data_IF_363595616762
#
_entry.id   IF_363595616762
#
_cell.length_a   1.000
_cell.length_b   1.000
_cell.length_c   1.000
_cell.angle_alpha   90.00
_cell.angle_beta   90.00
_cell.angle_gamma   90.00
#
_symmetry.space_group_name_H-M   'P 1'
#
loop_
_entity.id
_entity.type
_entity.pdbx_description
1 polymer ?
#
# COMPACT_ATOMS: atom_id res chain seq x y z
N UNK A 1 15.99 9.99 -27.08
CA UNK A 1 16.16 9.13 -27.71
C UNK A 1 16.09 7.80 -26.92
N UNK A 2 15.64 6.68 -26.96
CA UNK A 2 15.31 6.08 -25.77
C UNK A 2 16.25 5.30 -24.96
N UNK A 3 17.40 5.02 -25.88
CA UNK A 3 18.44 4.37 -24.79
C UNK A 3 20.06 4.99 -24.80
N UNK A 4 19.61 6.48 -24.58
CA UNK A 4 20.64 7.69 -24.21
C UNK A 4 20.93 7.54 -22.81
N UNK A 5 20.50 6.78 -22.27
CA UNK A 5 20.56 6.21 -20.67
C UNK A 5 22.01 4.91 -20.83
N UNK A 6 21.97 4.27 -21.52
CA UNK A 6 23.35 3.25 -21.88
C UNK A 6 24.28 3.40 -21.93
N UNK A 7 24.32 4.32 -22.59
CA UNK A 7 25.57 5.54 -23.17
C UNK A 7 26.52 6.07 -21.89
N UNK A 8 27.44 5.78 -21.25
CA UNK A 8 28.16 6.02 -19.54
C UNK A 8 28.88 7.43 -20.21
N UNK A 9 28.68 8.32 -19.52
CA UNK A 9 29.55 9.49 -19.66
C UNK A 9 29.36 10.46 -17.72
N UNK A 10 30.54 10.58 -17.49
CA UNK A 10 31.16 11.83 -16.70
C UNK A 10 29.90 12.50 -16.33
N UNK A 11 29.48 13.00 -16.73
CA UNK A 11 27.97 14.20 -16.85
C UNK A 11 27.00 13.52 -16.42
N UNK A 12 26.85 11.94 -16.95
CA UNK A 12 25.52 10.84 -16.36
C UNK A 12 25.38 10.39 -15.85
N UNK A 13 26.51 9.84 -15.38
CA UNK A 13 26.77 8.77 -14.35
C UNK A 13 26.90 9.87 -12.78
N UNK A 14 27.97 10.60 -13.21
CA UNK A 14 27.95 12.03 -11.88
C UNK A 14 26.75 12.59 -11.60
N UNK A 15 25.88 12.23 -11.94
CA UNK A 15 24.32 13.04 -11.63
C UNK A 15 24.06 11.95 -10.36
N UNK A 16 24.16 11.33 -10.07
CA UNK A 16 23.74 10.37 -9.07
C UNK A 16 25.06 9.62 -8.41
N UNK A 17 25.74 9.05 -9.22
CA UNK A 17 27.42 8.86 -8.31
C UNK A 17 28.02 9.80 -7.38
N UNK A 18 27.69 10.80 -6.74
CA UNK A 18 27.82 12.34 -6.86
C UNK A 18 29.29 11.78 -5.97
N UNK A 19 29.48 10.76 -5.43
CA UNK A 19 30.65 10.22 -4.56
C UNK A 19 31.74 10.02 -4.96
N UNK A 20 31.79 9.75 -6.61
CA UNK A 20 32.61 9.34 -7.16
C UNK A 20 33.46 10.65 -8.37
N UNK A 21 34.82 10.54 -7.68
CA UNK A 21 35.58 11.30 -8.33
C UNK A 21 36.35 11.09 -9.70
N UNK A 22 35.96 11.03 -10.80
CA UNK A 22 36.40 10.49 -11.80
C UNK A 22 37.63 11.34 -12.53
N UNK A 23 38.27 12.64 -11.65
CA UNK A 23 39.61 13.37 -12.01
C UNK A 23 40.43 12.36 -11.25
N UNK A 24 40.14 11.83 -10.06
CA UNK A 24 41.42 11.59 -9.29
C UNK A 24 41.20 10.02 -9.24
N UNK A 25 40.51 9.26 -9.71
CA UNK A 25 40.23 7.60 -9.40
C UNK A 25 39.27 7.31 -8.19
N UNK A 26 39.22 8.07 -6.94
CA UNK A 26 38.26 8.03 -5.54
C UNK A 26 36.97 7.42 -6.06
N UNK A 27 36.89 6.65 -5.01
CA UNK A 27 35.82 5.51 -5.37
C UNK A 27 35.09 4.92 -6.60
N UNK A 28 36.42 4.90 -7.76
CA UNK A 28 36.19 4.36 -8.74
C UNK A 28 37.38 3.62 -9.32
N UNK A 29 37.56 2.85 -8.35
CA UNK A 29 38.50 2.04 -8.51
C UNK A 29 40.21 1.92 -8.54
N UNK A 30 40.07 3.38 -7.93
CA UNK A 30 41.73 4.62 -8.30
C UNK A 30 42.36 4.86 -9.33
N UNK A 31 41.00 4.66 -10.40
CA UNK A 31 41.19 5.01 -12.22
C UNK A 31 41.02 6.09 -12.55
N UNK A 32 41.72 7.11 -12.65
CA UNK A 32 41.21 8.08 -13.23
C UNK A 32 40.61 8.42 -14.19
N UNK A 33 39.74 9.00 -14.90
CA UNK A 33 39.01 8.98 -15.88
C UNK A 33 38.75 10.44 -16.99
N UNK A 34 40.41 10.79 -17.89
CA UNK A 34 40.22 12.42 -18.27
C UNK A 34 38.89 12.72 -19.57
N UNK A 35 38.08 11.45 -19.72
CA UNK A 35 37.26 11.40 -21.23
C UNK A 35 36.43 10.29 -20.73
N UNK A 36 35.35 10.63 -21.47
CA UNK A 36 34.61 9.14 -21.55
C UNK A 36 34.53 8.11 -22.23
N UNK A 37 35.82 7.97 -23.35
CA UNK A 37 35.84 7.28 -24.28
C UNK A 37 36.11 5.82 -24.15
N UNK A 38 36.24 5.39 -22.83
CA UNK A 38 36.58 3.77 -22.21
C UNK A 38 35.38 3.89 -21.44
N UNK A 39 34.65 4.07 -21.19
CA UNK A 39 33.47 4.08 -19.99
C UNK A 39 32.99 2.70 -20.54
N UNK A 40 32.34 2.87 -21.90
CA UNK A 40 31.66 1.53 -22.43
C UNK A 40 32.43 0.25 -22.56
N UNK A 41 33.68 0.35 -22.26
CA UNK A 41 34.38 -1.63 -22.16
C UNK A 41 34.58 -1.83 -20.91
N UNK A 42 34.06 -1.44 -19.63
CA UNK A 42 33.94 -1.67 -18.54
C UNK A 42 32.42 -1.52 -18.26
N UNK A 43 31.44 -0.64 -18.16
CA UNK A 43 30.30 -0.02 -18.07
C UNK A 43 29.30 -0.57 -19.86
N UNK A 44 29.58 -1.56 -20.07
CA UNK A 44 28.99 -1.72 -21.29
C UNK A 44 27.20 -1.78 -20.71
N UNK A 45 26.39 -1.46 -21.99
CA UNK A 45 24.68 -1.29 -21.61
C UNK A 45 24.41 -2.46 -20.60
N UNK A 46 24.40 -3.79 -21.24
CA UNK A 46 23.75 -4.95 -20.62
C UNK A 46 25.39 -6.09 -20.86
N UNK A 47 25.58 -6.67 -19.48
CA UNK A 47 26.55 -7.97 -18.86
C UNK A 47 25.59 -8.91 -19.41
N UNK A 48 26.24 -10.34 -19.09
CA UNK A 48 25.68 -11.80 -18.50
C UNK A 48 25.07 -11.99 -17.26
N UNK A 49 25.19 -11.10 -15.83
CA UNK A 49 24.92 -11.56 -14.77
C UNK A 49 23.99 -10.12 -14.32
N UNK A 50 22.59 -10.24 -13.41
CA UNK A 50 22.49 -9.69 -12.47
C UNK A 50 23.88 -8.63 -11.58
N UNK A 51 23.22 -7.68 -11.49
CA UNK A 51 24.48 -7.41 -10.16
C UNK A 51 26.04 -7.24 -10.53
N UNK A 52 26.10 -7.14 -11.74
CA UNK A 52 27.57 -6.99 -12.63
C UNK A 52 27.90 -5.52 -12.91
N UNK A 53 28.83 -5.10 -13.39
CA UNK A 53 28.96 -3.69 -13.41
C UNK A 53 28.63 -2.83 -14.88
N UNK A 54 27.85 -3.59 -15.95
CA UNK A 54 27.18 -3.13 -16.79
C UNK A 54 25.86 -1.98 -16.08
N UNK A 55 25.30 -1.38 -16.76
CA UNK A 55 24.27 -0.10 -16.04
C UNK A 55 23.21 -1.27 -16.48
N UNK A 56 22.54 -1.86 -16.74
CA UNK A 56 21.74 -2.74 -16.88
C UNK A 56 21.35 -3.55 -15.32
N UNK A 57 22.69 -4.21 -15.83
CA UNK A 57 22.77 -5.00 -13.88
C UNK A 57 23.08 -4.53 -13.05
N UNK A 58 23.90 -3.66 -12.67
CA UNK A 58 24.24 -2.19 -11.80
C UNK A 58 23.09 -1.80 -11.33
N UNK A 59 21.95 -1.42 -11.81
CA UNK A 59 20.51 -0.80 -11.50
C UNK A 59 19.37 -1.74 -11.50
N UNK A 60 19.86 -3.02 -11.67
CA UNK A 60 18.85 -4.32 -10.87
C UNK A 60 18.70 -4.05 -9.75
N UNK A 61 16.83 -3.85 -9.61
CA UNK A 61 16.67 -4.21 -8.17
C UNK A 61 16.14 -5.33 -7.81
N UNK A 62 17.22 -5.53 -6.56
CA UNK A 62 17.11 -7.00 -5.97
C UNK A 62 15.67 -7.56 -6.01
N UNK A 63 14.42 -6.60 -5.47
CA UNK A 63 12.88 -7.27 -5.63
C UNK A 63 12.50 -7.97 -6.72
N UNK A 64 12.83 -7.54 -7.92
CA UNK A 64 12.47 -7.66 -9.13
C UNK A 64 13.65 -8.67 -9.67
N UNK A 65 15.05 -9.09 -9.34
CA UNK A 65 15.87 -10.10 -9.66
C UNK A 65 14.67 -11.49 -10.36
N UNK A 66 15.63 -11.60 -11.78
CA UNK A 66 14.85 -12.69 -12.29
C UNK A 66 15.34 -14.05 -11.25
N UNK A 67 16.38 -14.21 -10.63
CA UNK A 67 16.90 -15.04 -10.03
C UNK A 67 15.97 -15.84 -8.97
N UNK A 68 14.75 -14.39 -8.24
CA UNK A 68 14.28 -14.75 -7.46
C UNK A 68 12.76 -15.95 -7.59
N UNK A 69 12.68 -17.49 -6.74
CA UNK A 69 11.59 -18.67 -7.78
C UNK A 69 10.28 -17.05 -8.09
N UNK A 70 10.04 -16.09 -6.95
CA UNK A 70 8.65 -16.08 -6.99
C UNK A 70 7.96 -16.55 -6.00
N UNK A 71 7.01 -15.55 -5.06
CA UNK A 71 6.01 -16.11 -4.14
C UNK A 71 4.31 -16.19 -4.84
N UNK A 72 3.68 -17.07 -5.22
CA UNK A 72 2.61 -16.57 -5.62
C UNK A 72 1.54 -17.33 -4.50
N UNK A 73 0.25 -16.17 -4.63
CA UNK A 73 -0.76 -16.75 -3.40
C UNK A 73 -2.14 -17.04 -4.50
N UNK A 74 -2.76 -18.00 -3.92
CA UNK A 74 -3.94 -18.43 -4.56
C UNK A 74 -5.43 -18.57 -2.87
N UNK A 75 -5.90 -18.03 -3.13
CA UNK A 75 -6.86 -18.31 -1.85
C UNK A 75 -8.03 -19.11 -3.26
N UNK A 76 -8.65 -20.02 -2.39
CA UNK A 76 -9.07 -21.13 -2.87
C UNK A 76 -10.62 -20.72 -2.59
N UNK A 77 -11.19 -20.70 -1.26
CA UNK A 77 -12.16 -20.86 -0.97
C UNK A 77 -12.02 -19.82 0.70
N UNK A 78 -12.97 -19.32 1.02
CA UNK A 78 -12.96 -18.41 2.60
C UNK A 78 -15.12 -18.36 2.67
N UNK A 79 -14.91 -19.13 3.82
CA UNK A 79 -16.35 -19.45 4.61
C UNK A 79 -16.23 -19.91 5.98
N UNK A 80 -17.81 -19.38 6.35
CA UNK A 80 -18.18 -19.39 8.03
C UNK A 80 -19.25 -20.20 7.61
N UNK A 81 -19.85 -20.81 9.40
CA UNK A 81 -21.46 -21.52 9.43
C UNK A 81 -22.00 -20.97 10.31
N UNK A 82 -22.03 -19.43 9.78
CA UNK A 82 -22.98 -18.19 10.21
C UNK A 82 -21.80 -17.42 11.57
N UNK A 83 -22.53 -16.27 11.81
CA UNK A 83 -22.29 -14.87 12.73
C UNK A 83 -21.79 -16.03 14.16
N UNK A 84 -20.97 -15.40 14.88
CA UNK A 84 -20.29 -16.04 16.37
C UNK A 84 -19.23 -17.04 15.94
N UNK A 85 -19.01 -17.37 14.76
CA UNK A 85 -18.24 -18.23 14.02
C UNK A 85 -17.20 -17.91 13.77
N UNK A 86 -16.11 -18.79 13.69
CA UNK A 86 -14.72 -18.90 13.05
C UNK A 86 -14.69 -19.24 11.94
N UNK A 87 -13.75 -18.43 11.19
CA UNK A 87 -14.20 -18.59 9.50
C UNK A 87 -12.69 -19.85 9.18
N UNK A 88 -13.33 -20.29 8.02
CA UNK A 88 -11.94 -21.23 7.61
C UNK A 88 -12.11 -20.66 6.17
N UNK A 89 -10.28 -20.62 6.07
CA UNK A 89 -9.92 -20.49 4.71
C UNK A 89 -9.07 -21.83 3.97
N UNK A 90 -9.51 -21.55 2.63
CA UNK A 90 -8.36 -23.16 2.00
C UNK A 90 -7.68 -21.87 1.24
N UNK A 91 -6.06 -21.94 1.01
CA UNK A 91 -5.06 -21.48 0.40
C UNK A 91 -4.24 -22.28 -0.06
N UNK A 92 -3.37 -22.16 -1.33
CA UNK A 92 -2.16 -22.82 -1.86
C UNK A 92 -1.04 -21.53 -1.94
N UNK A 93 0.34 -21.18 -1.71
CA UNK A 93 0.98 -20.73 -1.87
C UNK A 93 2.35 -21.68 -2.98
N UNK A 94 2.36 -20.85 -4.12
CA UNK A 94 3.43 -21.47 -4.94
C UNK A 94 4.68 -20.63 -5.59
N UNK A 95 5.63 -21.19 -6.29
CA UNK A 95 6.45 -20.60 -6.87
C UNK A 95 5.98 -20.00 -8.10
N UNK A 96 6.91 -19.42 -9.26
CA UNK A 96 6.31 -19.17 -10.28
C UNK A 96 6.61 -20.13 -11.09
N UNK A 97 6.98 -21.45 -10.84
CA UNK A 97 7.93 -22.65 -11.43
C UNK A 97 6.33 -23.58 -11.32
N UNK A 98 5.98 -22.84 -10.59
CA UNK A 98 4.39 -23.85 -9.86
C UNK A 98 4.53 -25.02 -9.11
N UNK A 99 5.46 -25.08 -8.00
CA UNK A 99 6.05 -25.66 -7.21
C UNK A 99 5.48 -24.76 -6.25
N UNK A 100 4.72 -26.39 -5.03
CA UNK A 100 4.67 -26.18 -3.82
C UNK A 100 5.47 -25.51 -2.86
N UNK A 101 4.64 -24.14 -2.19
CA UNK A 101 5.49 -23.69 -0.73
C UNK A 101 4.61 -23.88 0.02
N UNK A 102 5.27 -24.78 1.31
CA UNK A 102 4.20 -25.01 2.24
C UNK A 102 4.37 -23.81 3.60
N UNK A 103 3.20 -23.40 3.92
CA UNK A 103 3.30 -22.41 4.88
C UNK A 103 3.91 -22.13 5.91
N UNK A 104 4.67 -23.66 6.52
CA UNK A 104 5.91 -23.61 7.25
C UNK A 104 7.51 -23.37 6.49
N UNK A 105 7.52 -23.05 5.47
CA UNK A 105 8.30 -22.63 4.94
C UNK A 105 8.61 -21.04 4.34
N UNK A 106 7.39 -20.64 4.54
CA UNK A 106 7.11 -19.11 4.81
C UNK A 106 8.31 -18.16 5.90
N UNK A 107 9.08 -17.35 5.73
CA UNK A 107 9.81 -16.25 6.77
C UNK A 107 8.49 -15.55 7.43
N UNK A 108 7.54 -15.02 6.77
CA UNK A 108 6.37 -14.06 7.69
C UNK A 108 4.89 -14.63 6.10
N UNK A 109 3.90 -15.18 6.63
CA UNK A 109 2.58 -15.06 6.41
C UNK A 109 1.70 -14.67 7.52
N UNK A 110 0.84 -14.37 7.05
CA UNK A 110 -0.53 -13.50 7.52
C UNK A 110 -1.62 -14.01 6.85
N UNK A 111 -2.82 -14.81 7.44
CA UNK A 111 -4.35 -14.15 6.84
C UNK A 111 -5.12 -12.92 7.62
N UNK A 112 -5.52 -12.10 6.96
CA UNK A 112 -6.00 -10.58 7.10
C UNK A 112 -7.59 -10.87 7.26
N UNK A 113 -8.36 -10.78 8.16
CA UNK A 113 -9.82 -10.96 8.05
C UNK A 113 -10.22 -9.50 8.43
N UNK A 114 -11.49 -8.90 7.98
CA UNK A 114 -12.16 -7.73 7.74
C UNK A 114 -13.50 -7.46 7.56
N UNK A 115 -14.11 -7.25 7.57
CA UNK A 115 -15.42 -7.29 7.54
C UNK A 115 -16.17 -5.63 8.22
N UNK A 116 -17.77 -5.08 7.85
CA UNK A 116 -18.09 -5.57 6.81
C UNK A 116 -17.50 -5.24 5.44
N UNK A 117 -17.91 -5.71 4.46
CA UNK A 117 -17.13 -5.02 3.05
C UNK A 117 -18.28 -3.79 2.79
N UNK A 118 -19.00 -3.46 3.81
CA UNK A 118 -19.64 -2.13 3.32
C UNK A 118 -18.39 -0.82 3.12
N UNK A 119 -18.24 -1.00 4.49
CA UNK A 119 -16.98 -0.47 4.75
C UNK A 119 -16.37 -0.98 6.09
N UNK A 120 -15.18 -1.25 6.35
CA UNK A 120 -14.47 -2.35 7.40
C UNK A 120 -14.31 -1.75 8.93
N UNK A 121 -15.02 -2.03 9.86
CA UNK A 121 -14.60 -1.27 11.00
C UNK A 121 -13.62 -2.15 11.88
N UNK A 122 -13.33 -2.98 11.37
CA UNK A 122 -12.48 -4.07 12.29
C UNK A 122 -11.76 -5.13 11.39
N UNK A 123 -10.20 -5.08 11.81
CA UNK A 123 -9.46 -6.38 10.79
C UNK A 123 -8.26 -6.65 11.75
N UNK A 124 -8.25 -8.31 11.63
CA UNK A 124 -6.97 -9.30 12.88
C UNK A 124 -6.71 -9.90 11.86
N UNK A 125 -5.56 -10.00 12.31
CA UNK A 125 -4.42 -10.59 11.35
C UNK A 125 -3.79 -12.04 12.36
N UNK A 126 -3.50 -12.78 11.71
CA UNK A 126 -3.26 -14.30 12.12
C UNK A 126 -2.18 -15.01 11.54
N UNK A 127 -1.19 -15.71 12.16
CA UNK A 127 -0.25 -16.26 11.65
C UNK A 127 -0.96 -17.83 11.52
N UNK A 128 -0.84 -18.46 9.88
CA UNK A 128 -1.47 -19.92 9.96
C UNK A 128 -0.11 -20.62 9.67
N UNK A 129 1.00 -20.23 9.81
CA UNK A 129 1.93 -21.15 9.39
C UNK A 129 2.95 -22.48 10.25
N UNK A 130 2.20 -22.21 10.88
CA UNK A 130 2.16 -23.26 12.10
C UNK A 130 0.98 -23.88 12.58
N UNK A 131 -0.10 -23.86 12.24
CA UNK A 131 -1.42 -24.40 12.39
C UNK A 131 -2.29 -24.56 11.48
N UNK A 132 -1.76 -24.42 9.83
CA UNK A 132 -2.66 -24.46 8.85
C UNK A 132 -2.45 -26.19 8.80
N UNK A 133 -3.83 -27.39 8.05
CA UNK A 133 -3.17 -27.94 8.18
C UNK A 133 -3.32 -28.07 6.24
N UNK A 134 -2.08 -29.09 6.24
CA UNK A 134 -1.95 -28.88 4.64
C UNK A 134 -2.62 -30.71 3.90
N UNK A 135 -2.85 -30.55 2.91
CA UNK A 135 -3.02 -31.29 2.58
C UNK A 135 -2.13 -31.91 1.25
N UNK A 136 -2.48 -33.38 0.48
CA UNK A 136 -1.18 -33.68 -0.15
C UNK A 136 -0.75 -32.89 -1.68
N UNK A 137 -1.83 -32.76 -1.96
CA UNK A 137 -1.73 -31.45 -3.02
C UNK A 137 -1.41 -30.08 -2.63
N UNK A 138 -0.67 -29.82 -1.43
CA UNK A 138 -0.21 -28.23 -1.43
C UNK A 138 -1.49 -27.67 -0.96
N UNK A 139 -2.68 -27.78 -0.76
CA UNK A 139 -3.61 -26.83 -0.20
C UNK A 139 -3.81 -26.97 1.38
N UNK A 140 -3.71 -26.08 1.77
CA UNK A 140 -3.83 -25.52 3.54
C UNK A 140 -4.47 -24.61 3.54
N UNK A 141 -5.23 -25.46 4.73
CA UNK A 141 -6.56 -25.38 5.51
C UNK A 141 -6.98 -24.68 6.84
N UNK A 142 -7.15 -23.08 6.99
CA UNK A 142 -6.81 -22.50 8.22
C UNK A 142 -8.37 -22.00 8.86
N UNK A 143 -8.24 -22.67 10.08
CA UNK A 143 -9.91 -21.57 10.36
C UNK A 143 -8.69 -20.70 11.73
N UNK A 144 -9.83 -19.73 11.64
CA UNK A 144 -9.08 -18.60 12.45
C UNK A 144 -9.63 -18.44 13.86
N UNK A 145 -8.53 -18.02 14.61
CA UNK A 145 -8.93 -17.76 16.16
C UNK A 145 -10.38 -17.10 16.10
N UNK A 146 -10.05 -16.10 15.60
CA UNK A 146 -11.45 -14.81 15.81
C UNK A 146 -12.04 -15.57 15.13
N UNK A 147 -13.38 -15.13 15.78
CA UNK A 147 -14.93 -15.39 15.83
C UNK A 147 -15.50 -13.94 14.53
N UNK A 148 -16.48 -14.42 13.80
CA UNK A 148 -17.51 -13.02 13.15
C UNK A 148 -18.77 -12.88 14.58
N UNK A 149 -18.47 -11.32 14.52
CA UNK A 149 -19.28 -10.67 15.52
C UNK A 149 -20.48 -11.82 15.45
N UNK A 150 -21.67 -11.89 16.56
CA UNK A 150 -22.79 -12.33 16.46
C UNK A 150 -24.04 -12.00 15.66
N UNK A 151 -23.87 -10.91 15.85
CA UNK A 151 -25.00 -9.56 14.85
C UNK A 151 -24.31 -9.73 13.36
N UNK A 152 -22.91 -10.14 13.03
CA UNK A 152 -22.80 -9.55 11.71
C UNK A 152 -23.78 -10.18 10.63
N UNK A 153 -23.96 -9.08 9.47
CA UNK A 153 -24.82 -9.34 8.40
C UNK A 153 -23.85 -8.90 7.58
N UNK A 154 -23.85 -9.90 5.80
CA UNK A 154 -23.60 -9.51 4.87
C UNK A 154 -21.97 -10.31 4.74
N UNK A 155 -21.23 -9.37 4.20
CA UNK A 155 -20.15 -9.92 3.45
C UNK A 155 -18.31 -9.66 4.10
N UNK A 156 -17.73 -10.90 4.36
CA UNK A 156 -16.57 -9.98 5.06
C UNK A 156 -15.76 -10.84 3.79
N UNK A 157 -14.54 -10.20 4.00
CA UNK A 157 -13.08 -10.27 3.19
C UNK A 157 -11.85 -11.14 4.25
N UNK A 158 -11.18 -12.05 3.38
CA UNK A 158 -10.04 -12.47 3.82
C UNK A 158 -8.76 -12.24 2.70
N UNK A 159 -7.66 -11.27 3.28
CA UNK A 159 -6.71 -11.38 2.51
C UNK A 159 -5.32 -12.18 2.96
N UNK A 160 -4.56 -12.23 1.75
CA UNK A 160 -3.30 -13.04 2.46
C UNK A 160 -1.63 -12.19 2.02
N UNK A 161 -1.22 -12.81 2.74
CA UNK A 161 0.42 -11.43 2.52
C UNK A 161 1.34 -12.03 2.87
N UNK A 162 2.32 -12.36 2.80
CA UNK A 162 3.59 -12.83 3.19
C UNK A 162 4.79 -12.60 2.08
N UNK A 163 6.43 -13.48 3.04
CA UNK A 163 7.23 -12.82 2.12
C UNK A 163 8.43 -14.86 2.59
N UNK A 164 8.70 -14.88 1.64
CA UNK A 164 10.46 -15.59 1.97
C UNK A 164 11.61 -14.79 2.24
N UNK A 165 12.98 -15.17 2.43
CA UNK A 165 13.65 -14.76 2.94
C UNK A 165 14.52 -15.17 1.52
N UNK A 166 15.30 -14.81 0.48
CA UNK A 166 15.94 -15.47 -0.50
C UNK A 166 17.43 -14.58 -0.30
N UNK A 167 18.63 -15.98 -0.57
CA UNK A 167 19.47 -15.20 -0.91
C UNK A 167 20.06 -15.25 -2.45
N UNK A 168 20.19 -13.71 -2.85
CA UNK A 168 20.98 -13.80 -4.19
C UNK A 168 22.44 -13.54 -4.16
N UNK A 169 22.89 -14.25 -4.96
CA UNK A 169 24.08 -14.43 -5.45
C UNK A 169 25.11 -15.37 -4.26
N UNK A 170 24.72 -16.29 -3.52
CA UNK A 170 25.37 -16.69 -2.37
C UNK A 170 26.48 -17.05 -2.25
N UNK A 171 27.62 -17.00 -1.78
CA UNK A 171 29.48 -16.84 -1.56
C UNK A 171 29.90 -15.87 -2.01
N UNK A 172 29.14 -15.07 -3.02
CA UNK A 172 29.83 -13.59 -3.60
C UNK A 172 30.07 -12.68 -2.78
N UNK A 173 30.65 -12.19 -3.44
CA UNK A 173 30.82 -10.78 -2.86
C UNK A 173 30.02 -9.47 -2.96
N UNK A 174 28.87 -10.14 -3.34
CA UNK A 174 27.62 -9.29 -4.07
C UNK A 174 26.27 -10.25 -3.43
N UNK A 175 26.60 -10.61 -2.63
CA UNK A 175 25.61 -11.55 -1.71
C UNK A 175 24.52 -11.18 -0.96
N UNK A 176 23.40 -10.81 -1.31
CA UNK A 176 22.69 -10.17 -0.71
C UNK A 176 21.36 -10.69 -0.30
N UNK A 177 20.33 -10.65 0.53
CA UNK A 177 19.26 -11.41 1.24
C UNK A 177 18.10 -10.01 0.60
N UNK A 178 17.04 -10.77 -0.37
CA UNK A 178 15.79 -10.05 -0.46
C UNK A 178 14.83 -11.29 -0.19
N UNK A 179 13.66 -10.00 0.08
CA UNK A 179 12.72 -10.36 0.71
C UNK A 179 11.57 -10.36 -0.79
N UNK A 180 11.26 -12.24 -1.19
CA UNK A 180 10.34 -12.46 -2.14
C UNK A 180 8.99 -12.62 -1.57
N UNK A 181 8.27 -11.48 -2.01
CA UNK A 181 6.94 -11.41 -1.41
C UNK A 181 6.36 -11.50 -2.49
N UNK A 182 5.57 -12.34 -1.83
CA UNK A 182 3.60 -12.33 -3.07
C UNK A 182 3.11 -10.99 -3.14
N UNK A 183 2.24 -11.40 -4.88
CA UNK A 183 0.83 -10.47 -4.82
C UNK A 183 0.36 -10.63 -3.84
N UNK A 184 -0.34 -9.51 -3.00
CA UNK A 184 -1.33 -10.06 -2.15
C UNK A 184 -2.99 -10.54 -2.76
N UNK A 185 -3.86 -11.46 -2.07
CA UNK A 185 -4.98 -11.57 -2.69
C UNK A 185 -5.86 -11.36 -1.45
N UNK A 186 -6.90 -10.64 -2.41
CA UNK A 186 -8.20 -10.72 -1.21
C UNK A 186 -9.53 -11.38 -1.89
N UNK A 187 -10.30 -12.16 -0.90
CA UNK A 187 -11.73 -12.88 -1.42
C UNK A 187 -12.67 -12.51 -0.52
N UNK A 188 -13.68 -12.51 -1.23
CA UNK A 188 -14.83 -12.18 -0.21
C UNK A 188 -15.80 -12.79 0.20
N UNK A 189 -17.09 -13.35 1.17
CA UNK A 189 -17.29 -14.40 1.58
C UNK A 189 -18.70 -13.83 2.42
N UNK A 190 -19.63 -14.84 2.71
CA UNK A 190 -20.90 -14.02 3.12
C UNK A 190 -20.64 -14.61 4.72
N UNK A 191 -21.41 -14.16 5.59
CA UNK A 191 -21.13 -14.47 6.88
C UNK A 191 -22.72 -15.38 6.94
N UNK A 192 -23.96 -14.69 6.18
CA UNK A 192 -25.37 -15.19 6.81
C UNK A 192 -26.03 -15.71 5.95
N UNK A 193 -25.22 -15.94 4.62
CA UNK A 193 -25.55 -16.49 3.80
C UNK A 193 -26.79 -15.35 2.56
N UNK A 194 -26.58 -14.28 2.55
CA UNK A 194 -26.52 -13.18 1.98
C UNK A 194 -25.74 -13.15 0.49
N UNK A 195 -26.50 -12.80 -0.38
CA UNK A 195 -24.72 -12.82 -1.95
C UNK A 195 -23.98 -11.94 -1.29
N UNK A 196 -22.57 -12.55 -1.72
CA UNK A 196 -21.70 -12.44 -1.45
C UNK A 196 -21.42 -10.77 -2.24
N UNK A 197 -20.96 -9.74 -1.47
CA UNK A 197 -20.62 -8.39 -1.87
C UNK A 197 -19.40 -7.84 -1.73
N UNK A 198 -18.96 -8.00 -2.93
CA UNK A 198 -17.57 -6.80 -2.73
C UNK A 198 -17.29 -5.40 -2.52
N UNK A 199 -16.04 -5.32 -1.54
CA UNK A 199 -16.34 -4.11 -1.52
C UNK A 199 -16.17 -3.01 -2.44
N UNK A 200 -16.27 -1.53 -2.62
CA UNK A 200 -16.18 -0.95 -3.47
C UNK A 200 -14.39 -0.47 -4.33
N UNK A 201 -14.85 -0.27 -4.97
CA UNK A 201 -13.22 0.12 -5.80
C UNK A 201 -13.68 1.33 -6.13
N UNK A 202 -12.84 2.20 -5.68
CA UNK A 202 -12.34 3.86 -5.76
C UNK A 202 -11.49 4.03 -6.13
N UNK A 203 -9.78 3.57 -6.38
CA UNK A 203 -8.72 3.87 -6.98
C UNK A 203 -8.33 2.39 -7.50
N UNK A 204 -7.61 3.13 -8.37
CA UNK A 204 -6.92 1.64 -9.30
C UNK A 204 -5.54 1.61 -9.01
N UNK A 205 -5.29 1.03 -8.66
CA UNK A 205 -3.21 -0.11 -8.13
C UNK A 205 -2.50 0.73 -9.63
N UNK A 206 -2.70 0.64 -10.85
CA UNK A 206 -2.11 0.97 -11.83
C UNK A 206 -2.54 2.97 -11.97
N UNK A 207 -2.70 3.37 -11.56
CA UNK A 207 -2.91 5.12 -11.35
C UNK A 207 -1.98 5.24 -10.33
N UNK A 208 -1.90 4.22 -8.97
CA UNK A 208 -0.42 4.70 -8.01
C UNK A 208 0.72 4.52 -8.92
N UNK A 209 0.82 3.24 -9.88
CA UNK A 209 2.28 2.54 -10.74
C UNK A 209 2.15 3.94 -11.68
N UNK A 210 1.97 4.91 -11.96
CA UNK A 210 2.35 5.64 -13.01
C UNK A 210 3.67 6.50 -11.87
N UNK A 211 3.53 6.53 -10.89
CA UNK A 211 4.13 7.39 -10.17
C UNK A 211 5.60 6.71 -9.39
N UNK A 212 4.60 5.25 -9.02
CA UNK A 212 5.32 4.66 -7.87
C UNK A 212 5.97 3.57 -8.63
N UNK A 213 6.01 3.26 -9.82
CA UNK A 213 6.44 1.73 -10.51
C UNK A 213 5.65 0.75 -10.13
N UNK A 214 6.08 0.13 -8.92
CA UNK A 214 5.24 -0.82 -7.90
C UNK A 214 5.57 -0.65 -6.46
N UNK A 215 4.43 -0.03 -6.37
CA UNK A 215 3.55 0.37 -4.78
C UNK A 215 3.70 -1.06 -3.92
N UNK A 216 4.61 -0.78 -3.06
CA UNK A 216 4.93 -2.06 -2.11
C UNK A 216 5.34 -1.12 -0.70
N UNK A 217 4.65 -1.36 0.44
CA UNK A 217 4.96 -0.71 1.83
C UNK A 217 4.98 -1.87 2.56
N UNK A 218 5.67 -1.70 4.12
CA UNK A 218 5.50 -2.77 5.14
C UNK A 218 6.69 -3.21 4.77
N UNK A 219 7.57 -2.75 4.36
CA UNK A 219 9.24 -3.58 4.15
C UNK A 219 8.87 -5.02 2.74
N UNK A 220 7.92 -4.39 2.17
CA UNK A 220 7.86 -5.06 0.67
C UNK A 220 6.56 -6.55 0.28
N UNK A 221 5.66 -6.07 1.57
CA UNK A 221 4.76 -7.45 2.00
C UNK A 221 3.31 -6.69 1.97
N UNK A 222 3.22 -5.54 1.28
CA UNK A 222 1.37 -5.03 1.43
C UNK A 222 1.59 -4.39 -0.30
N UNK A 223 0.86 -4.41 -1.34
CA UNK A 223 1.19 -4.41 -2.52
C UNK A 223 0.03 -4.73 -3.53
N UNK A 224 -1.21 -4.18 -2.70
CA UNK A 224 -2.57 -4.08 -3.13
C UNK A 224 -3.51 -2.86 -2.86
N UNK A 225 -4.30 -2.39 -3.18
CA UNK A 225 -5.43 -1.34 -2.94
C UNK A 225 -5.78 -2.19 -1.88
N UNK A 226 -6.90 -3.51 -2.37
CA UNK A 226 -7.47 -3.87 -1.60
C UNK A 226 -6.98 -4.71 -0.18
N UNK A 227 -6.06 -5.31 -0.11
CA UNK A 227 -5.13 -5.46 1.09
C UNK A 227 -5.01 -4.37 2.08
N UNK A 228 -4.31 -2.99 1.53
CA UNK A 228 -4.46 -2.05 2.06
C UNK A 228 -5.31 -1.15 2.62
N UNK A 229 -6.82 -1.31 2.59
CA UNK A 229 -8.05 -1.20 3.07
C UNK A 229 -8.34 -1.81 4.26
N UNK A 230 -7.86 -3.09 4.06
CA UNK A 230 -8.30 -4.10 5.12
C UNK A 230 -8.14 -3.42 6.49
N UNK A 231 -7.04 -2.89 7.01
CA UNK A 231 -5.91 -2.71 8.13
C UNK A 231 -6.75 -0.60 8.23
N UNK A 232 -6.39 -0.24 7.39
CA UNK A 232 -6.40 1.56 6.81
C UNK A 232 -8.00 1.46 6.42
N UNK A 233 -8.46 1.23 7.58
CA UNK A 233 -10.21 1.38 7.70
C UNK A 233 -10.51 2.52 8.63
N UNK A 234 -12.01 3.32 8.34
CA UNK A 234 -12.40 4.29 9.04
C UNK A 234 -12.10 4.76 10.39
N UNK A 235 -11.93 3.60 11.57
CA UNK A 235 -11.88 3.39 12.59
C UNK A 235 -10.27 3.20 13.23
N UNK A 236 -9.17 2.91 12.34
CA UNK A 236 -8.00 3.07 12.75
C UNK A 236 -7.28 4.18 12.83
N UNK A 237 -6.18 4.01 13.91
CA UNK A 237 -5.46 5.10 14.01
C UNK A 237 -4.20 3.83 14.60
N UNK A 238 -3.18 5.07 14.44
CA UNK A 238 -1.88 4.28 14.62
C UNK A 238 -1.34 4.70 16.31
N UNK A 239 -2.70 4.52 17.24
CA UNK A 239 -2.38 4.35 18.41
C UNK A 239 -2.22 3.12 19.14
N UNK A 240 -2.23 1.77 18.74
CA UNK A 240 -1.50 0.60 18.96
C UNK A 240 0.28 0.77 18.89
N UNK A 241 0.59 1.85 18.41
CA UNK A 241 2.34 2.12 17.81
C UNK A 241 2.29 3.01 18.25
N UNK A 242 1.61 4.67 18.83
CA UNK A 242 2.23 5.42 19.00
C UNK A 242 2.70 5.81 20.61
N UNK A 243 3.83 5.82 21.00
CA UNK A 243 4.28 6.12 22.25
C UNK A 243 3.38 7.34 23.21
N UNK A 244 3.18 6.61 24.46
CA UNK A 244 2.30 7.28 25.36
C UNK A 244 2.02 9.31 25.37
N UNK A 245 3.56 9.79 25.37
CA UNK A 245 3.78 11.06 25.48
C UNK A 245 4.03 11.93 23.96
N UNK A 246 3.43 11.14 22.99
CA UNK A 246 3.00 11.59 21.84
C UNK A 246 1.69 11.38 21.58
N UNK A 247 0.88 11.10 22.16
CA UNK A 247 -0.93 11.21 21.84
C UNK A 247 -1.08 12.01 22.03
N UNK A 248 -2.53 12.67 20.82
CA UNK A 248 -2.84 11.68 20.68
C UNK A 248 -2.80 10.85 19.89
N UNK A 249 -3.95 9.93 18.94
CA UNK A 249 -3.27 8.66 17.73
C UNK A 249 -3.37 9.76 16.61
N UNK A 250 -2.49 9.37 15.53
CA UNK A 250 -2.82 10.08 14.13
C UNK A 250 -3.84 8.84 13.72
N UNK A 251 -4.81 9.34 12.23
CA UNK A 251 -5.52 8.54 11.89
C UNK A 251 -4.68 7.29 10.28
N UNK A 252 -5.03 6.28 10.62
CA UNK A 252 -4.57 6.09 9.28
C UNK A 252 -5.94 5.15 8.27
N UNK A 253 -7.08 5.77 8.46
CA UNK A 253 -7.86 5.35 7.54
C UNK A 253 -7.39 5.76 5.94
N UNK A 254 -7.44 5.15 5.13
CA UNK A 254 -6.48 4.98 3.94
C UNK A 254 -7.41 6.07 2.74
N UNK A 255 -8.01 6.94 3.21
CA UNK A 255 -8.82 7.76 2.26
C UNK A 255 -8.18 9.06 3.06
N UNK A 256 -8.13 9.42 3.99
CA UNK A 256 -6.98 10.48 5.05
C UNK A 256 -5.47 10.45 5.02
N UNK A 257 -5.06 9.03 5.39
CA UNK A 257 -3.50 8.89 5.10
C UNK A 257 -3.43 9.34 3.38
N UNK A 258 -3.43 8.88 2.62
CA UNK A 258 -3.28 8.88 1.14
C UNK A 258 -3.49 10.37 0.67
N UNK A 259 -4.61 10.45 1.07
CA UNK A 259 -4.99 12.16 0.56
C UNK A 259 -3.40 13.31 1.85
N UNK A 260 -3.85 12.91 2.97
CA UNK A 260 -2.29 14.05 3.56
C UNK A 260 -1.21 13.56 2.71
N UNK A 261 -0.59 11.65 2.85
CA UNK A 261 0.81 11.80 2.67
C UNK A 261 1.01 13.05 1.14
N UNK A 262 -0.20 12.61 0.21
CA UNK A 262 0.32 13.17 -0.92
C UNK A 262 0.25 14.64 -0.80
N UNK A 263 -0.67 15.28 0.21
CA UNK A 263 -0.38 16.78 0.40
C UNK A 263 0.71 17.38 0.92
N UNK A 264 1.19 16.23 2.09
CA UNK A 264 2.62 16.57 1.89
C UNK A 264 2.71 17.77 2.44
N UNK A 265 3.76 18.19 2.16
CA UNK A 265 4.88 19.89 2.12
C UNK A 265 4.02 21.11 2.37
N UNK A 266 2.19 20.73 1.78
CA UNK A 266 1.25 22.01 1.50
C UNK A 266 0.08 21.65 2.84
N UNK A 267 0.66 20.50 3.83
CA UNK A 267 -0.48 20.83 5.10
C UNK A 267 -0.01 21.41 6.18
N UNK A 268 -0.85 22.26 6.43
CA UNK A 268 -1.11 23.22 7.26
C UNK A 268 -0.90 22.29 9.35
N UNK A 269 -0.51 21.27 9.04
CA UNK A 269 -0.70 20.64 9.98
C UNK A 269 0.56 19.31 10.23
N UNK A 270 1.42 18.91 11.32
CA UNK A 270 1.96 17.47 11.51
C UNK A 270 1.58 16.18 11.03
N UNK A 271 1.41 15.79 10.33
CA UNK A 271 1.18 14.27 9.76
C UNK A 271 2.26 13.11 9.56
N UNK A 272 2.87 12.90 11.19
CA UNK A 272 3.22 11.77 11.95
C UNK A 272 2.66 10.63 11.73
N UNK A 273 2.89 9.43 11.02
CA UNK A 273 2.40 7.69 11.47
C UNK A 273 3.38 7.22 12.55
N UNK A 274 3.24 6.49 13.17
CA UNK A 274 3.84 5.47 14.22
C UNK A 274 3.92 3.85 13.99
N UNK A 275 4.36 3.25 13.18
CA UNK A 275 4.38 2.05 12.68
C UNK A 275 4.89 1.16 13.10
N UNK A 276 4.65 -0.40 12.69
CA UNK A 276 5.49 -1.75 13.26
C UNK A 276 7.22 -1.23 13.30
N UNK A 277 7.53 -1.91 14.14
CA UNK A 277 9.09 -1.70 14.83
C UNK A 277 9.48 -0.45 15.31
N UNK A 278 8.49 0.42 15.91
CA UNK A 278 8.53 1.95 16.08
C UNK A 278 9.01 2.90 15.51
N UNK A 279 8.91 2.63 13.97
CA UNK A 279 9.00 3.19 12.88
C UNK A 279 8.32 4.63 12.59
N UNK A 280 9.00 5.65 12.74
CA UNK A 280 8.46 7.20 12.94
C UNK A 280 8.27 7.75 11.26
N UNK A 281 7.19 7.84 10.89
CA UNK A 281 7.16 8.15 9.48
C UNK A 281 6.54 9.67 9.44
N UNK A 282 7.12 10.89 9.31
CA UNK A 282 6.91 12.20 8.68
C UNK A 282 6.16 12.33 7.10
N UNK A 283 5.65 12.89 6.78
CA UNK A 283 5.33 13.35 5.50
C UNK A 283 5.04 14.55 4.91
N UNK A 284 5.71 15.51 5.96
CA UNK A 284 5.09 16.80 5.78
C UNK A 284 6.40 17.25 4.75
N UNK A 285 7.66 16.46 4.57
CA UNK A 285 8.40 16.96 3.63
C UNK A 285 7.40 16.36 1.95
N UNK A 286 6.77 15.38 2.06
CA UNK A 286 6.89 14.78 0.67
C UNK A 286 6.24 15.99 -0.15
N UNK A 287 6.69 16.27 -1.88
CA UNK A 287 6.82 16.64 -2.60
C UNK A 287 5.47 16.14 -3.45
N UNK A 288 4.65 16.62 -3.95
CA UNK A 288 3.76 15.78 -5.06
C UNK A 288 4.26 16.13 -6.71
N UNK A 289 4.80 15.10 -7.27
CA UNK A 289 4.93 15.30 -8.73
C UNK A 289 4.14 15.56 -9.95
N UNK A 290 2.58 15.46 -9.81
CA UNK A 290 1.88 15.92 -10.31
C UNK A 290 0.97 17.17 -9.78
N UNK A 291 -0.06 17.53 -10.38
CA UNK A 291 -1.34 18.33 -10.19
C UNK A 291 -2.44 17.16 -9.29
N UNK A 292 -2.28 17.49 -8.08
CA UNK A 292 -3.34 16.62 -6.67
C UNK A 292 -4.55 16.92 -6.73
N UNK A 293 -4.69 18.08 -7.37
CA UNK A 293 -6.77 18.48 -7.71
C UNK A 293 -7.27 17.58 -9.12
N UNK A 294 -6.16 16.70 -9.49
CA UNK A 294 -6.36 15.85 -11.01
C UNK A 294 -7.23 14.50 -9.85
N UNK A 295 -8.25 14.40 -9.48
CA UNK A 295 -8.58 13.41 -9.03
C UNK A 295 -8.64 12.22 -9.73
N UNK A 296 -8.96 12.29 -10.87
CA UNK A 296 -8.95 10.56 -11.70
C UNK A 296 -7.23 10.14 -12.00
N UNK A 297 -6.16 10.90 -11.45
CA UNK A 297 -4.82 10.47 -11.21
C UNK A 297 -4.80 9.38 -10.53
N UNK A 298 -5.94 9.09 -9.37
CA UNK A 298 -5.73 8.16 -8.80
C UNK A 298 -7.04 7.50 -8.78
N UNK A 299 -8.30 8.10 -8.71
CA UNK A 299 -9.70 7.47 -8.39
C UNK A 299 -9.95 7.16 -10.07
N UNK A 300 -10.79 6.12 -9.74
CA UNK A 300 -11.30 5.59 -10.92
C UNK A 300 -12.97 5.89 -11.10
N UNK A 301 -14.02 5.52 -11.80
CA UNK A 301 -15.42 5.71 -12.07
C UNK A 301 -16.00 7.12 -11.81
N UNK A 302 -15.79 8.15 -11.35
CA UNK A 302 -15.59 9.34 -10.89
C UNK A 302 -16.20 9.19 -9.08
N UNK A 303 -14.89 7.88 -8.59
CA UNK A 303 -15.47 7.54 -7.10
C UNK A 303 -15.44 8.93 -6.33
N UNK A 304 -14.45 9.78 -7.33
CA UNK A 304 -13.99 10.92 -5.89
C UNK A 304 -15.48 12.05 -5.44
N UNK A 305 -16.47 11.99 -6.61
CA UNK A 305 -17.49 12.52 -6.58
C UNK A 305 -18.87 12.51 -5.52
N UNK A 306 -19.54 13.35 -4.90
CA UNK A 306 -20.35 13.55 -3.66
C UNK A 306 -21.99 13.05 -4.49
N UNK A 307 -22.77 12.65 -4.13
CA UNK A 307 -22.72 11.80 -2.41
C UNK A 307 -21.88 10.72 -2.61
N UNK A 308 -21.63 10.19 -1.80
CA UNK A 308 -20.51 9.39 -1.33
C UNK A 308 -21.67 8.39 -1.08
N UNK A 309 -21.25 6.76 -1.22
CA UNK A 309 -22.60 5.75 -1.43
C UNK A 309 -22.97 5.49 -0.23
N UNK A 310 -24.15 5.01 -0.02
CA UNK A 310 -24.57 4.48 1.24
C UNK A 310 -23.71 3.38 2.12
N UNK A 311 -23.76 3.25 3.18
CA UNK A 311 -23.51 2.47 4.29
C UNK A 311 -22.18 2.39 4.56
N UNK A 312 -21.36 3.65 4.46
CA UNK A 312 -20.00 4.13 4.84
C UNK A 312 -20.31 4.24 6.45
N UNK A 313 -19.12 4.00 7.22
CA UNK A 313 -18.98 4.72 8.71
C UNK A 313 -19.52 5.94 8.87
N UNK A 314 -19.61 6.08 9.17
CA UNK A 314 -20.11 7.69 9.75
C UNK A 314 -19.50 8.62 10.69
N UNK A 315 -18.78 7.92 11.48
CA UNK A 315 -18.13 8.42 12.64
C UNK A 315 -16.42 8.14 12.22
N UNK A 316 -15.56 8.54 11.63
CA UNK A 316 -14.86 8.73 10.99
C UNK A 316 -13.50 8.78 12.11
N UNK A 317 -12.79 8.35 12.90
CA UNK A 317 -11.43 8.64 13.71
C UNK A 317 -10.46 9.60 13.15
N UNK A 318 -10.95 10.68 13.56
CA UNK A 318 -9.80 11.62 13.33
C UNK A 318 -9.09 12.92 14.82
N UNK A 319 -8.42 11.60 15.15
CA UNK A 319 -8.23 12.54 16.42
C UNK A 319 -7.49 13.28 16.71
N UNK A 320 -6.39 13.62 15.78
CA UNK A 320 -5.60 14.80 15.32
C UNK A 320 -6.41 15.98 14.32
N UNK A 321 -7.45 15.63 14.03
CA UNK A 321 -8.28 17.03 12.75
C UNK A 321 -8.79 17.75 13.88
N UNK A 322 -9.77 18.51 13.20
CA UNK A 322 -10.41 19.85 14.21
C UNK A 322 -11.57 18.99 14.48
N UNK A 323 -12.01 18.18 13.67
CA UNK A 323 -13.76 17.50 13.92
C UNK A 323 -12.92 15.67 14.35
N UNK A 324 -13.63 15.37 15.50
CA UNK A 324 -13.22 13.93 15.81
C UNK A 324 -14.70 13.78 16.68
N UNK A 325 -15.05 12.62 16.00
CA UNK A 325 -15.35 11.67 15.20
C UNK A 325 -15.77 12.63 13.92
N UNK A 326 -15.05 12.17 12.62
CA UNK A 326 -15.54 13.34 11.23
C UNK A 326 -16.41 12.39 10.29
N UNK A 327 -17.36 13.18 9.66
CA UNK A 327 -18.21 12.74 8.61
C UNK A 327 -17.35 11.67 7.58
N UNK A 328 -17.93 11.20 6.89
CA UNK A 328 -16.81 10.26 5.79
C UNK A 328 -16.53 11.32 4.31
N UNK A 329 -17.49 12.52 4.23
CA UNK A 329 -17.26 13.46 3.12
C UNK A 329 -16.43 14.40 3.61
N UNK A 330 -16.20 14.91 4.84
CA UNK A 330 -15.18 16.06 5.95
C UNK A 330 -14.18 15.21 5.62
N UNK A 331 -14.04 13.57 6.23
CA UNK A 331 -12.87 13.13 6.19
C UNK A 331 -11.98 13.63 5.34
N UNK A 332 -12.96 13.31 3.28
CA UNK A 332 -12.33 13.19 2.33
C UNK A 332 -11.59 14.42 2.29
N UNK A 333 -12.41 15.38 2.48
CA UNK A 333 -12.39 16.97 1.67
C UNK A 333 -10.75 17.19 3.01
N UNK A 334 -10.92 17.17 4.21
CA UNK A 334 -10.37 18.10 5.49
C UNK A 334 -8.88 17.14 4.90
N UNK A 335 -8.55 16.32 4.54
CA UNK A 335 -7.10 15.47 4.63
C UNK A 335 -6.05 16.54 3.74
N UNK A 336 -7.06 16.68 2.77
CA UNK A 336 -6.20 18.21 1.76
C UNK A 336 -6.58 19.52 2.02
N UNK A 337 -7.72 20.43 2.47
CA UNK A 337 -8.47 21.45 3.10
C UNK A 337 -8.00 21.49 4.76
N UNK A 338 -6.73 21.01 5.17
CA UNK A 338 -6.89 20.56 6.78
C UNK A 338 -6.67 22.01 7.50
N UNK A 339 -7.33 23.13 7.11
CA UNK A 339 -7.43 24.73 7.40
C UNK A 339 -8.50 24.62 8.61
N UNK A 340 -8.77 25.27 9.68
CA UNK A 340 -9.21 25.73 10.42
C UNK A 340 -11.21 25.79 9.86
N UNK A 341 -10.45 26.99 8.92
CA UNK A 341 -12.01 27.64 8.49
C UNK A 341 -12.86 26.86 7.81
N UNK A 342 -11.85 25.79 7.04
CA UNK A 342 -12.43 24.61 5.83
C UNK A 342 -13.38 23.42 6.89
N UNK A 343 -12.82 23.73 7.98
CA UNK A 343 -13.06 22.58 9.04
C UNK A 343 -14.82 23.08 9.72
N UNK A 344 -14.57 24.46 9.51
CA UNK A 344 -15.77 25.27 10.38
C UNK A 344 -16.58 25.33 9.69
N UNK A 345 -16.58 25.46 7.83
CA UNK A 345 -17.37 25.46 6.81
C UNK A 345 -17.75 24.14 6.70
N UNK A 346 -17.45 22.45 7.00
CA UNK A 346 -17.96 21.50 7.04
C UNK A 346 -18.83 21.55 7.99
N UNK A 347 -18.08 21.81 9.66
CA UNK A 347 -18.82 21.66 10.63
C UNK A 347 -20.21 22.73 10.57
N UNK A 348 -20.77 23.45 10.28
CA UNK A 348 -22.44 24.07 10.13
C UNK A 348 -22.73 23.28 8.34
N UNK A 349 -22.10 22.50 7.77
CA UNK A 349 -22.83 21.32 6.33
C UNK A 349 -23.53 20.33 7.41
N UNK A 350 -23.23 19.95 8.48
CA UNK A 350 -22.72 18.68 9.40
C UNK A 350 -24.34 19.29 10.17
N UNK A 351 -25.24 18.11 10.32
CA UNK A 351 -25.97 18.26 12.01
C UNK A 351 -26.76 16.49 11.90
N UNK A 352 -27.02 16.09 12.97
CA UNK A 352 -27.45 14.99 13.59
C UNK A 352 -28.25 14.29 11.93
N UNK A 353 -28.56 14.42 11.30
CA UNK A 353 -29.62 14.04 9.93
C UNK A 353 -27.76 13.79 9.10
N UNK A 354 -26.79 13.84 9.06
CA UNK A 354 -25.38 13.93 8.19
C UNK A 354 -25.23 14.86 7.37
N UNK A 355 -24.03 14.61 6.72
CA UNK A 355 -23.48 16.04 5.65
C UNK A 355 -24.82 16.51 4.53
N UNK A 356 -24.29 17.50 4.26
CA UNK A 356 -24.97 18.38 3.69
C UNK A 356 -24.18 18.34 1.97
N UNK A 357 -23.08 18.37 2.06
CA UNK A 357 -21.97 18.32 0.94
C UNK A 357 -22.46 18.15 -0.45
N UNK A 358 -23.33 17.14 -0.97
CA UNK A 358 -23.60 16.98 -1.92
C UNK A 358 -24.48 17.86 -2.32
N UNK A 359 -25.07 18.91 -1.67
CA UNK A 359 -25.66 20.00 -2.23
C UNK A 359 -24.94 21.11 -3.21
N UNK A 360 -23.78 21.68 -2.60
CA UNK A 360 -23.26 22.18 -3.13
C UNK A 360 -22.14 21.92 -4.09
N UNK A 361 -21.77 20.19 -3.35
CA UNK A 361 -20.25 20.09 -4.21
C UNK A 361 -20.62 18.40 -5.23
N UNK A 362 -22.12 18.05 -5.25
CA UNK A 362 -22.57 17.69 -6.14
C UNK A 362 -22.52 17.54 -7.43
N UNK A 363 -22.20 17.23 -8.74
CA UNK A 363 -22.00 16.75 -9.86
C UNK A 363 -23.07 17.91 -10.67
N UNK A 364 -24.24 18.53 -10.31
CA UNK A 364 -25.02 19.87 -11.12
C UNK A 364 -24.59 20.94 -9.99
N UNK A 365 -24.08 20.64 -9.29
CA UNK A 365 -23.82 22.04 -8.31
C UNK A 365 -22.82 23.43 -8.38
N UNK A 366 -23.29 24.25 -7.92
CA UNK A 366 -22.41 25.34 -8.39
C UNK A 366 -21.09 25.12 -8.06
N UNK A 367 -20.74 24.33 -6.89
CA UNK A 367 -19.19 23.88 -6.61
C UNK A 367 -19.01 22.33 -6.41
N UNK A 368 -19.56 21.61 -7.71
CA UNK A 368 -19.15 20.71 -7.95
C UNK A 368 -17.86 20.23 -8.13
N UNK A 369 -17.25 19.06 -7.41
CA UNK A 369 -15.88 18.69 -7.22
C UNK A 369 -15.31 19.06 -8.48
N UNK A 370 -15.67 18.59 -9.66
CA UNK A 370 -15.68 18.58 -11.45
C UNK A 370 -15.13 20.01 -11.81
N UNK A 371 -15.87 21.21 -10.82
CA UNK A 371 -15.86 22.12 -11.52
C UNK A 371 -14.42 22.81 -10.48
N UNK A 372 -14.36 22.65 -9.07
CA UNK A 372 -13.70 23.61 -8.73
C UNK A 372 -12.34 22.83 -8.50
N UNK A 373 -12.15 21.42 -8.95
CA UNK A 373 -10.81 21.02 -9.29
C UNK A 373 -10.65 20.46 -10.94
N UNK A 374 -9.76 20.95 -11.08
CA UNK A 374 -8.86 21.23 -12.24
C UNK A 374 -8.78 19.79 -13.01
N UNK A 375 -9.98 18.57 -14.05
CA UNK A 375 -9.79 17.77 -14.41
C UNK A 375 -8.54 17.90 -15.75
#
# INVERSE_FOLDING_TARGET
QKDAYLKPTRQACGSCHDDVNFATGENHADLPQISDNQCKWCHMPEGELEFDTSIIGAHTIPTFSKELPGTVFEILSARVDGPGKSPTVQFRIKDKAGNVILPSQMNSLSLVLAGPTADYNTAVSEDPRSRAQVAADGTATYTFTAKIPDNAKGSYAVGIQGYRNITLLPGTMKEQTVRDAGINKVVYFSVDGSPVQPRRTVVALDNCNQCHAFLSLHGGNRNTVEMCVLCHNPLATDQARRPADQMPPQSVDMRMMIHRIHTGKELETDYTVYGFGGSVNNFNDVGFPGFRQRCDGCHVNNSYRLPLPAGLIKEVQDPRGWLNPVGPASAACLSCHSGIEAASHALINTSRLGESCSVCHGPTSAYAVDKVHAQ
#
